data_IF_853419507351
#
_entry.id   IF_853419507351
#
_cell.length_a   1.000
_cell.length_b   1.000
_cell.length_c   1.000
_cell.angle_alpha   90.00
_cell.angle_beta   90.00
_cell.angle_gamma   90.00
#
_symmetry.space_group_name_H-M   'P 1'
#
loop_
_entity.id
_entity.type
_entity.pdbx_description
1 polymer ?
#
# COMPACT_ATOMS: atom_id res chain seq x y z
N UNK A 1 -23.92 -31.29 -30.51
CA UNK A 1 -22.87 -31.69 -29.48
C UNK A 1 -21.78 -30.39 -29.12
N UNK A 2 -21.02 -30.14 -30.16
CA UNK A 2 -20.27 -28.67 -30.68
C UNK A 2 -21.09 -27.64 -30.11
N UNK A 3 -22.46 -27.01 -30.25
CA UNK A 3 -23.02 -26.05 -29.67
C UNK A 3 -22.84 -26.28 -28.06
N UNK A 4 -23.16 -27.31 -27.34
CA UNK A 4 -23.14 -27.85 -25.90
C UNK A 4 -21.61 -27.48 -25.24
N UNK A 5 -20.98 -27.88 -26.31
CA UNK A 5 -19.23 -27.67 -25.80
C UNK A 5 -19.01 -25.86 -25.04
N UNK A 6 -19.25 -25.34 -26.99
CA UNK A 6 -19.29 -24.00 -27.02
C UNK A 6 -20.24 -23.34 -26.05
N UNK A 7 -20.80 -23.38 -25.40
CA UNK A 7 -21.95 -22.78 -24.48
C UNK A 7 -21.19 -23.31 -22.96
N UNK A 8 -20.74 -24.38 -23.05
CA UNK A 8 -20.35 -24.63 -21.55
C UNK A 8 -19.15 -23.89 -21.31
N UNK A 9 -18.16 -24.28 -22.19
CA UNK A 9 -16.82 -23.24 -22.47
C UNK A 9 -16.76 -22.00 -21.95
N UNK A 10 -17.65 -20.95 -22.68
CA UNK A 10 -17.93 -19.78 -22.71
C UNK A 10 -18.58 -19.54 -21.23
N UNK A 11 -19.64 -20.48 -20.72
CA UNK A 11 -20.30 -20.30 -19.00
C UNK A 11 -18.77 -20.38 -17.81
N UNK A 12 -18.18 -21.71 -18.02
CA UNK A 12 -17.11 -21.47 -17.64
C UNK A 12 -15.89 -20.36 -17.60
N UNK A 13 -15.31 -20.31 -18.43
CA UNK A 13 -15.05 -18.60 -18.83
C UNK A 13 -15.34 -17.84 -18.20
N UNK A 14 -17.14 -17.61 -18.40
CA UNK A 14 -17.66 -15.86 -17.59
C UNK A 14 -17.80 -16.21 -16.00
N UNK A 15 -17.79 -17.72 -15.54
CA UNK A 15 -17.74 -18.46 -14.13
C UNK A 15 -16.58 -17.48 -13.50
N UNK A 16 -14.87 -18.37 -14.31
CA UNK A 16 -13.90 -17.89 -13.85
C UNK A 16 -13.62 -16.12 -13.85
N UNK A 17 -14.30 -15.66 -14.79
CA UNK A 17 -13.44 -13.98 -15.41
C UNK A 17 -14.68 -12.99 -13.91
N UNK A 18 -15.81 -13.82 -13.62
CA UNK A 18 -16.35 -12.90 -12.33
C UNK A 18 -15.82 -12.84 -11.46
N UNK A 19 -15.48 -14.59 -10.81
CA UNK A 19 -14.47 -14.84 -9.58
C UNK A 19 -14.06 -14.26 -9.55
N UNK A 20 -12.61 -13.94 -10.86
CA UNK A 20 -11.46 -13.02 -10.13
C UNK A 20 -11.99 -11.33 -10.42
N UNK A 21 -12.77 -11.22 -10.97
CA UNK A 21 -13.28 -9.73 -10.79
C UNK A 21 -13.44 -9.11 -9.48
N UNK A 22 -14.18 -10.38 -8.78
CA UNK A 22 -14.36 -10.31 -7.05
C UNK A 22 -12.95 -10.27 -5.90
N UNK A 23 -12.43 -11.69 -6.67
CA UNK A 23 -11.57 -12.04 -5.86
C UNK A 23 -9.88 -10.82 -5.86
N UNK A 24 -9.74 -10.24 -7.25
CA UNK A 24 -8.72 -9.75 -6.92
C UNK A 24 -9.12 -7.82 -5.81
N UNK A 25 -10.16 -7.03 -5.51
CA UNK A 25 -10.76 -6.08 -4.99
C UNK A 25 -10.49 -6.52 -3.84
N UNK A 26 -10.86 -7.80 -3.33
CA UNK A 26 -11.75 -8.32 -1.84
C UNK A 26 -9.63 -8.64 -1.74
N UNK A 27 -8.86 -9.08 -1.92
CA UNK A 27 -7.47 -9.32 -1.76
C UNK A 27 -6.63 -8.11 -1.62
N UNK A 28 -7.15 -6.68 -2.17
CA UNK A 28 -6.84 -5.42 -2.30
C UNK A 28 -7.16 -5.00 -0.87
N UNK A 29 -8.40 -5.08 -1.09
CA UNK A 29 -8.93 -4.09 0.53
C UNK A 29 -8.50 -5.26 1.75
N UNK A 30 -8.77 -6.13 1.71
CA UNK A 30 -7.86 -7.39 2.75
C UNK A 30 -5.95 -6.84 3.02
N UNK A 31 -5.48 -6.98 2.05
CA UNK A 31 -3.75 -6.43 1.82
C UNK A 31 -3.56 -4.75 2.70
N UNK A 32 -4.51 -4.32 2.24
CA UNK A 32 -4.59 -2.32 2.50
C UNK A 32 -4.81 -2.45 3.60
N UNK A 33 -5.56 -3.08 4.56
CA UNK A 33 -6.17 -2.80 5.68
C UNK A 33 -5.20 -3.12 6.55
N UNK A 34 -4.95 -4.17 5.99
CA UNK A 34 -3.83 -5.26 7.28
C UNK A 34 -2.98 -4.16 7.34
N UNK A 35 -2.15 -3.76 6.08
CA UNK A 35 -0.88 -3.18 5.89
C UNK A 35 -1.15 -1.58 6.33
N UNK A 36 -2.52 -0.92 6.38
CA UNK A 36 -2.46 0.23 7.16
C UNK A 36 -3.00 0.05 8.67
N UNK A 37 -3.19 -1.01 8.93
CA UNK A 37 -3.53 -1.85 10.74
C UNK A 37 -2.05 -1.44 11.19
N UNK A 38 -1.07 -2.38 10.43
CA UNK A 38 0.32 -2.08 10.70
C UNK A 38 1.22 -0.71 10.74
N UNK A 39 0.83 0.33 9.65
CA UNK A 39 1.26 1.54 9.76
C UNK A 39 0.75 2.26 11.28
N UNK A 40 -0.66 2.07 11.34
CA UNK A 40 -1.29 2.81 12.72
C UNK A 40 -0.31 2.18 13.73
N UNK A 41 -0.49 0.82 14.11
CA UNK A 41 0.63 0.28 15.31
C UNK A 41 1.70 0.73 15.48
N UNK A 42 3.24 0.79 13.82
CA UNK A 42 4.31 1.56 14.19
C UNK A 42 4.45 2.93 14.43
N UNK A 43 3.37 4.03 14.04
CA UNK A 43 3.22 5.09 14.11
C UNK A 43 3.14 5.40 15.88
N UNK A 44 1.89 4.72 16.56
CA UNK A 44 1.80 4.45 18.07
C UNK A 44 3.32 4.14 18.56
N UNK A 45 4.07 2.98 18.23
CA UNK A 45 5.41 3.22 18.83
C UNK A 45 5.95 4.41 18.36
N UNK A 46 5.91 4.46 18.05
CA UNK A 46 7.02 6.11 17.02
C UNK A 46 6.20 7.21 18.31
N UNK A 47 5.36 7.66 18.67
CA UNK A 47 4.87 8.20 19.39
C UNK A 47 5.33 8.32 20.72
N UNK A 48 5.55 6.28 21.17
CA UNK A 48 5.69 6.30 22.55
C UNK A 48 7.45 6.19 22.70
N UNK A 49 7.98 6.20 21.27
CA UNK A 49 9.29 6.04 21.74
C UNK A 49 9.45 7.89 21.58
N UNK A 50 9.18 8.46 20.61
CA UNK A 50 9.47 10.06 20.79
C UNK A 50 8.91 10.78 22.13
N UNK A 51 8.11 10.08 22.62
CA UNK A 51 7.26 10.69 24.32
C UNK A 51 8.52 10.02 25.27
N UNK A 52 9.67 9.13 25.13
CA UNK A 52 10.39 8.70 26.33
C UNK A 52 9.63 7.45 27.09
N UNK A 53 8.48 7.02 26.25
CA UNK A 53 7.88 5.85 27.16
C UNK A 53 7.91 4.72 26.84
N UNK A 54 8.54 4.47 26.01
CA UNK A 54 8.80 2.90 25.09
C UNK A 54 9.94 2.15 25.87
N UNK A 55 9.22 0.96 26.74
CA UNK A 55 10.42 0.56 27.66
C UNK A 55 11.44 -0.45 26.53
N UNK A 56 12.66 -0.63 27.14
CA UNK A 56 13.41 -1.51 25.89
C UNK A 56 13.26 -2.61 25.71
N UNK A 57 12.22 -3.56 26.34
CA UNK A 57 11.55 -4.65 26.45
C UNK A 57 10.52 -4.30 25.02
N UNK A 58 9.90 -3.39 25.52
CA UNK A 58 8.94 -3.06 24.03
C UNK A 58 9.76 -2.48 23.16
N UNK A 59 10.58 -2.18 22.53
CA UNK A 59 11.77 -2.00 21.63
C UNK A 59 12.28 -3.35 20.82
N UNK A 60 12.81 -4.74 21.54
CA UNK A 60 13.08 -5.10 21.11
C UNK A 60 11.80 -6.70 20.66
N UNK A 61 10.67 -6.53 21.27
CA UNK A 61 9.60 -7.06 20.63
C UNK A 61 8.74 -5.91 19.33
N UNK A 62 9.12 -4.99 19.87
CA UNK A 62 8.46 -3.82 18.31
C UNK A 62 9.24 -3.82 17.28
N UNK A 63 10.46 -4.55 17.23
CA UNK A 63 11.51 -4.78 16.34
C UNK A 63 10.92 -5.51 15.18
N UNK A 64 10.61 -6.81 15.03
CA UNK A 64 9.68 -7.48 14.16
C UNK A 64 8.65 -7.18 13.75
N UNK A 65 8.16 -6.41 14.40
CA UNK A 65 6.55 -6.05 14.05
C UNK A 65 6.86 -4.39 13.21
N UNK A 66 7.77 -4.14 13.12
CA UNK A 66 8.15 -3.15 12.04
C UNK A 66 8.79 -3.32 10.82
N UNK A 67 9.86 -4.71 10.90
CA UNK A 67 10.23 -5.38 10.05
C UNK A 67 9.26 -6.19 9.20
N UNK A 68 8.39 -6.73 9.85
CA UNK A 68 7.42 -6.65 8.98
C UNK A 68 6.25 -6.39 8.42
N UNK A 69 6.00 -5.03 8.81
CA UNK A 69 5.49 -3.25 8.38
C UNK A 69 6.10 -3.11 7.42
N UNK A 70 7.66 -3.60 6.88
CA UNK A 70 7.71 -2.90 6.01
C UNK A 70 8.34 -3.71 4.60
N UNK A 71 8.13 -4.82 5.12
CA UNK A 71 8.01 -6.39 4.03
C UNK A 71 6.38 -6.17 3.46
N UNK A 72 5.59 -6.01 4.59
CA UNK A 72 3.80 -5.74 4.01
C UNK A 72 4.02 -4.70 3.08
N UNK A 73 4.51 -3.17 3.65
CA UNK A 73 4.83 -2.19 2.86
C UNK A 73 5.28 -2.67 1.16
N UNK A 74 6.66 -2.97 1.68
CA UNK A 74 7.19 -3.19 0.16
C UNK A 74 6.05 -4.54 -0.57
N UNK A 75 5.46 -5.32 -0.48
CA UNK A 75 4.61 -6.26 -0.97
C UNK A 75 3.48 -5.09 -1.30
N UNK A 76 2.44 -4.37 -0.84
CA UNK A 76 1.92 -3.39 -1.32
C UNK A 76 1.93 -2.43 -2.67
N UNK A 77 3.10 -2.19 -2.08
CA UNK A 77 4.06 -1.21 -3.45
C UNK A 77 4.55 -2.10 -4.39
N UNK A 78 4.82 -3.07 -4.73
CA UNK A 78 5.29 -4.05 -5.70
C UNK A 78 4.25 -4.19 -6.60
N UNK A 79 2.94 -4.64 -5.83
CA UNK A 79 1.56 -5.89 -6.36
C UNK A 79 0.66 -4.64 -6.51
N UNK A 80 0.19 -3.57 -5.77
CA UNK A 80 -0.66 -2.74 -5.66
C UNK A 80 -0.54 -1.57 -6.03
N UNK A 81 0.50 -1.22 -5.90
CA UNK A 81 1.44 0.13 -5.65
C UNK A 81 1.19 -0.04 -7.88
N UNK A 82 1.84 -0.89 -8.65
CA UNK A 82 2.46 -0.73 -9.53
C UNK A 82 0.68 -1.01 -10.82
N UNK A 83 -0.31 -1.76 -9.79
CA UNK A 83 -1.82 -1.67 -10.76
C UNK A 83 -2.20 -0.16 -10.61
N UNK A 84 -2.36 0.20 -9.08
CA UNK A 84 -3.13 1.76 -8.86
C UNK A 84 -2.06 3.12 -9.89
N UNK A 85 -0.75 2.63 -9.79
CA UNK A 85 0.04 3.68 -10.61
C UNK A 85 -0.09 4.06 -11.99
N UNK A 86 -0.17 2.20 -12.25
CA UNK A 86 0.10 2.11 -13.58
C UNK A 86 1.71 2.27 -13.66
N UNK A 87 2.22 1.78 -12.89
CA UNK A 87 4.54 2.36 -13.41
C UNK A 87 4.84 1.08 -12.45
N UNK A 88 6.02 0.95 -12.92
CA UNK A 88 6.77 0.12 -12.13
C UNK A 88 7.55 0.59 -10.79
N UNK A 89 7.78 -0.20 -9.68
CA UNK A 89 8.51 0.44 -8.50
C UNK A 89 9.49 0.71 -8.54
N UNK A 90 10.24 1.44 -8.25
CA UNK A 90 11.70 1.83 -8.42
C UNK A 90 11.95 1.78 -7.05
N UNK A 91 11.47 2.42 -6.11
CA UNK A 91 11.15 2.26 -4.92
C UNK A 91 11.42 0.97 -4.29
N UNK A 92 11.48 0.52 -2.73
CA UNK A 92 10.99 -0.41 -2.28
C UNK A 92 9.98 -0.29 -0.91
N UNK A 93 9.59 0.92 -0.54
CA UNK A 93 8.35 1.41 -0.02
C UNK A 93 7.49 2.09 -0.67
N UNK A 94 6.08 1.48 -0.42
CA UNK A 94 5.05 2.67 -0.75
C UNK A 94 5.17 4.21 -0.61
N UNK A 95 5.54 4.19 0.49
CA UNK A 95 5.76 5.64 0.72
C UNK A 95 6.92 6.41 0.07
N UNK A 96 8.08 5.89 -0.33
CA UNK A 96 9.02 6.70 -0.89
C UNK A 96 8.47 6.24 -2.46
N UNK A 97 7.57 6.08 -3.42
CA UNK A 97 7.00 6.06 -4.11
C UNK A 97 6.25 6.84 -4.43
N UNK A 98 5.28 7.29 -3.17
CA UNK A 98 4.31 8.61 -2.96
C UNK A 98 5.60 10.03 -2.74
N UNK A 99 6.27 10.00 -2.43
CA UNK A 99 7.39 10.98 -2.34
C UNK A 99 7.93 11.54 -3.43
N UNK A 100 8.11 10.60 -4.56
CA UNK A 100 8.71 10.49 -6.00
C UNK A 100 7.64 11.25 -6.82
N UNK A 101 6.40 11.13 -6.50
CA UNK A 101 5.21 11.29 -6.86
C UNK A 101 4.96 12.71 -6.48
N UNK A 102 4.85 12.89 -5.23
CA UNK A 102 4.65 14.34 -4.72
C UNK A 102 5.76 15.71 -5.05
N UNK A 103 6.81 15.13 -4.85
CA UNK A 103 8.33 16.51 -4.48
C UNK A 103 8.73 15.94 -5.82
N UNK A 104 8.70 14.79 -6.82
CA UNK A 104 10.09 14.67 -7.85
C UNK A 104 11.21 13.95 -6.99
N UNK A 105 11.95 13.47 -8.14
CA UNK A 105 13.14 13.19 -7.69
C UNK A 105 14.47 13.61 -8.34
N UNK A 106 15.88 13.52 -7.65
CA UNK A 106 16.95 14.01 -8.68
C UNK A 106 16.68 13.62 -10.17
N UNK A 107 16.00 12.37 -10.46
CA UNK A 107 15.33 11.54 -11.82
C UNK A 107 14.50 11.44 -12.55
N UNK A 108 13.19 12.51 -11.67
CA UNK A 108 12.12 12.05 -12.56
C UNK A 108 11.27 13.51 -11.57
N UNK A 109 10.42 14.08 -13.10
CA UNK A 109 9.82 15.58 -12.60
C UNK A 109 8.65 15.21 -11.86
N UNK A 110 8.16 16.16 -10.94
CA UNK A 110 7.25 16.22 -10.04
C UNK A 110 6.18 16.01 -11.03
N UNK A 111 4.95 14.61 -10.69
CA UNK A 111 4.22 14.28 -11.51
C UNK A 111 3.04 15.15 -11.32
N UNK A 112 2.50 15.35 -12.13
CA UNK A 112 0.95 15.62 -13.17
C UNK A 112 -0.23 14.96 -12.91
N UNK A 113 -1.18 15.74 -12.95
CA UNK A 113 -2.47 14.43 -13.09
C UNK A 113 -2.79 13.44 -11.87
N UNK A 114 -3.64 12.34 -12.39
CA UNK A 114 -4.45 11.57 -11.82
C UNK A 114 -3.37 11.39 -10.35
N UNK A 115 -2.11 10.60 -10.87
CA UNK A 115 -1.16 10.31 -9.91
C UNK A 115 -0.90 11.13 -8.46
N UNK A 116 -0.28 12.01 -8.47
CA UNK A 116 -0.57 13.06 -7.63
C UNK A 116 -1.79 13.52 -7.10
N UNK A 117 -2.94 13.21 -7.40
CA UNK A 117 -3.57 13.49 -6.76
C UNK A 117 -4.30 12.00 -6.05
N UNK A 118 -4.19 10.92 -6.31
CA UNK A 118 -3.74 9.71 -5.93
C UNK A 118 -2.97 9.75 -5.09
N UNK A 119 -1.76 10.23 -5.11
CA UNK A 119 -0.49 10.36 -4.20
C UNK A 119 -0.62 11.36 -2.83
N UNK A 120 -1.61 12.57 -3.00
CA UNK A 120 -2.45 13.60 -2.31
C UNK A 120 -3.43 13.06 -1.38
N UNK A 121 -4.04 11.92 -2.26
CA UNK A 121 -5.20 11.74 -1.17
C UNK A 121 -5.17 10.42 -0.27
N UNK A 122 -4.40 9.61 -0.74
CA UNK A 122 -3.31 8.77 0.12
C UNK A 122 -2.69 9.18 1.45
N UNK A 123 -2.33 9.96 0.90
CA UNK A 123 -1.19 10.89 2.11
C UNK A 123 -1.99 11.60 2.87
N UNK A 124 -3.02 12.44 2.71
CA UNK A 124 -3.84 13.25 3.53
C UNK A 124 -4.51 12.86 4.27
N UNK A 125 -5.49 11.47 3.67
CA UNK A 125 -6.43 10.41 4.43
C UNK A 125 -6.29 9.94 4.93
N UNK A 126 -5.34 8.97 4.30
CA UNK A 126 -4.87 7.67 5.52
C UNK A 126 -3.55 7.85 6.02
N UNK A 127 -2.76 8.37 6.07
CA UNK A 127 -1.21 8.53 6.74
C UNK A 127 -1.33 9.89 7.26
N UNK A 128 -1.11 11.12 6.83
CA UNK A 128 -0.72 12.40 7.77
C UNK A 128 -1.74 12.42 9.13
N UNK A 129 -2.89 12.11 8.88
CA UNK A 129 -3.64 12.09 10.55
C UNK A 129 -2.95 11.07 11.98
N UNK A 130 -2.04 9.96 11.29
CA UNK A 130 -1.61 9.03 11.84
C UNK A 130 0.10 8.86 12.32
N UNK A 131 0.77 10.09 11.52
CA UNK A 131 1.49 10.04 11.46
C UNK A 131 2.01 11.36 12.83
N UNK A 132 2.87 10.57 13.51
CA UNK A 132 3.03 11.51 14.92
C UNK A 132 3.53 12.98 14.31
N UNK A 133 4.11 12.95 13.41
CA UNK A 133 4.71 14.57 13.40
C UNK A 133 3.74 15.42 12.15
N UNK A 134 2.48 14.66 11.98
CA UNK A 134 1.41 15.19 10.89
C UNK A 134 1.49 15.47 10.00
N UNK A 135 2.68 14.82 9.12
CA UNK A 135 3.47 14.82 7.51
C UNK A 135 3.93 13.39 7.20
N UNK A 136 3.47 12.53 6.60
CA UNK A 136 3.93 11.33 6.73
C UNK A 136 4.59 11.25 5.34
N UNK A 137 4.41 11.59 3.94
CA UNK A 137 5.22 11.73 3.31
C UNK A 137 6.00 13.32 2.62
N UNK A 138 7.08 13.06 2.26
CA UNK A 138 8.37 14.00 2.87
C UNK A 138 9.46 14.28 1.26
N UNK A 139 9.74 15.43 1.49
CA UNK A 139 11.22 15.43 0.55
C UNK A 139 12.12 15.11 1.07
#
# INVERSE_FOLDING_TARGET
MIALIFILCACFGAISWMMLALLLPALFLLDASFAWVQYLAIMNLQRARDNGTLPAVAVFIATPLLYFGLLCDFLLNVIWGTVMFLDLPREALLTSRLERYKFGTKKAIPTAGWRLQLTNWLAHVLLDPFDPRGQHVRP
#
